data_IF_874412559086
#
_entry.id   IF_874412559086
#
_cell.length_a   1.000
_cell.length_b   1.000
_cell.length_c   1.000
_cell.angle_alpha   90.00
_cell.angle_beta   90.00
_cell.angle_gamma   90.00
#
_symmetry.space_group_name_H-M   'P 1'
#
loop_
_entity.id
_entity.type
_entity.pdbx_description
1 polymer ?
#
# COMPACT_ATOMS: atom_id res chain seq x y z
N UNK A 1 16.18 -21.99 27.91
CA UNK A 1 16.13 -22.42 26.11
C UNK A 1 15.74 -21.45 25.51
N UNK A 2 16.36 -20.18 24.42
CA UNK A 2 15.44 -19.16 24.22
C UNK A 2 14.88 -19.79 22.37
N UNK A 3 13.39 -19.91 22.84
CA UNK A 3 12.91 -20.33 21.59
C UNK A 3 12.64 -19.48 20.49
N UNK A 4 13.37 -20.06 18.88
CA UNK A 4 14.04 -19.61 18.00
C UNK A 4 12.94 -18.83 17.22
N UNK A 5 11.94 -17.54 17.23
CA UNK A 5 10.56 -17.59 16.53
C UNK A 5 10.91 -16.95 15.61
N UNK A 6 10.86 -17.54 14.47
CA UNK A 6 10.52 -17.51 12.88
C UNK A 6 9.57 -16.38 12.84
N UNK A 7 10.34 -15.04 12.46
CA UNK A 7 9.51 -13.86 12.34
C UNK A 7 8.66 -14.13 11.14
N UNK A 8 6.94 -13.53 11.55
CA UNK A 8 6.21 -13.73 10.47
C UNK A 8 5.64 -12.77 9.99
N UNK A 9 5.70 -12.61 9.05
CA UNK A 9 5.56 -11.04 7.87
C UNK A 9 4.11 -11.22 7.74
N UNK A 10 3.90 -9.95 7.17
CA UNK A 10 2.73 -8.87 7.63
C UNK A 10 1.63 -10.05 6.32
N UNK A 11 2.08 -10.57 5.59
CA UNK A 11 1.00 -11.40 4.45
C UNK A 11 1.06 -12.25 5.20
N UNK A 12 1.62 -13.38 5.43
CA UNK A 12 1.82 -14.50 6.36
C UNK A 12 0.56 -14.38 7.48
N UNK A 13 1.00 -13.28 8.32
CA UNK A 13 -0.22 -12.88 8.94
C UNK A 13 -1.59 -12.27 8.56
N UNK A 14 -1.77 -11.74 7.45
CA UNK A 14 -3.06 -11.41 7.06
C UNK A 14 -3.83 -13.21 6.04
N UNK A 15 -2.72 -14.10 5.51
CA UNK A 15 -3.49 -15.50 5.52
C UNK A 15 -4.04 -16.26 6.45
N UNK A 16 -3.02 -16.12 7.73
CA UNK A 16 -3.94 -16.45 8.84
C UNK A 16 -4.76 -16.16 9.14
N UNK A 17 -5.33 -14.95 9.20
CA UNK A 17 -6.67 -14.00 8.91
C UNK A 17 -8.00 -14.65 8.36
N UNK A 18 -7.38 -14.62 7.31
CA UNK A 18 -8.62 -15.32 5.64
C UNK A 18 -8.70 -16.28 6.45
N UNK A 19 -7.84 -17.47 6.98
CA UNK A 19 -8.00 -19.17 6.89
C UNK A 19 -8.88 -19.60 8.27
N UNK A 20 -8.32 -18.04 9.14
CA UNK A 20 -9.23 -18.12 10.62
C UNK A 20 -10.83 -17.89 10.51
N UNK A 21 -11.29 -16.75 9.39
CA UNK A 21 -12.25 -16.58 9.32
C UNK A 21 -13.31 -17.44 7.83
N UNK A 22 -12.39 -18.03 7.39
CA UNK A 22 -13.28 -19.15 6.66
C UNK A 22 -13.74 -20.51 7.97
N UNK A 23 -13.11 -20.94 8.66
CA UNK A 23 -13.08 -21.43 9.39
C UNK A 23 -13.76 -21.11 10.63
N UNK A 24 -14.69 -20.42 10.50
CA UNK A 24 -15.54 -19.31 11.72
C UNK A 24 -16.65 -20.14 12.97
N UNK A 25 -16.13 -21.70 12.74
CA UNK A 25 -16.78 -22.61 13.72
C UNK A 25 -15.84 -23.33 14.09
N UNK A 26 -14.88 -23.61 13.67
CA UNK A 26 -13.48 -24.29 14.23
C UNK A 26 -12.91 -23.76 15.51
N UNK A 27 -12.78 -24.52 16.54
CA UNK A 27 -12.00 -24.10 17.68
C UNK A 27 -10.56 -23.38 17.42
N UNK A 28 -10.20 -21.96 18.12
CA UNK A 28 -9.33 -21.32 17.92
C UNK A 28 -7.84 -22.52 18.30
N UNK A 29 -8.05 -23.32 19.12
CA UNK A 29 -6.96 -24.69 18.94
C UNK A 29 -6.70 -25.51 17.89
N UNK A 30 -7.57 -25.94 17.70
CA UNK A 30 -7.55 -26.94 16.33
C UNK A 30 -5.91 -26.04 14.96
N UNK A 31 -7.42 -24.54 14.64
CA UNK A 31 -6.48 -23.79 13.85
C UNK A 31 -5.21 -23.94 13.85
N UNK A 32 -4.58 -23.35 15.37
CA UNK A 32 -3.73 -23.09 15.40
C UNK A 32 -2.46 -24.55 15.40
N UNK A 33 -3.53 -25.61 15.67
CA UNK A 33 -2.40 -26.85 15.72
C UNK A 33 -2.63 -26.96 14.39
N UNK A 34 -3.14 -26.75 13.15
CA UNK A 34 -3.43 -26.52 12.15
C UNK A 34 -2.21 -26.00 10.97
N UNK A 35 -2.14 -24.81 11.80
CA UNK A 35 -0.96 -23.99 11.14
C UNK A 35 0.09 -24.06 11.65
N UNK A 36 0.41 -25.29 12.69
CA UNK A 36 1.61 -25.15 13.17
C UNK A 36 2.16 -23.66 14.19
N UNK A 37 1.30 -23.31 14.95
CA UNK A 37 1.10 -21.81 15.15
C UNK A 37 1.30 -22.24 16.57
N UNK A 38 1.87 -21.38 18.08
CA UNK A 38 1.08 -21.60 18.98
C UNK A 38 0.08 -20.48 19.33
N UNK A 39 -1.26 -21.02 19.97
CA UNK A 39 -2.63 -20.61 20.32
C UNK A 39 -2.44 -19.03 20.95
N UNK A 40 -1.36 -18.82 21.51
CA UNK A 40 -1.36 -17.18 21.96
C UNK A 40 -0.60 -16.65 21.07
N UNK A 41 -0.04 -16.85 19.77
CA UNK A 41 0.30 -16.21 18.73
C UNK A 41 -1.27 -15.70 17.94
N UNK A 42 -1.79 -17.24 17.56
CA UNK A 42 -2.99 -16.60 16.94
C UNK A 42 -3.79 -16.34 17.27
N UNK A 43 -4.38 -16.02 18.54
CA UNK A 43 -4.61 -14.74 19.84
C UNK A 43 -4.85 -13.51 19.44
N UNK A 44 -2.82 -13.39 19.51
CA UNK A 44 -2.50 -12.11 19.48
C UNK A 44 -2.90 -11.45 18.01
N UNK A 45 -2.69 -12.06 16.58
CA UNK A 45 -2.69 -12.15 15.43
C UNK A 45 -4.37 -11.43 15.15
N UNK A 46 -5.22 -12.15 15.68
CA UNK A 46 -6.42 -12.25 15.65
C UNK A 46 -7.06 -11.02 16.64
N UNK A 47 -6.33 -10.22 17.71
CA UNK A 47 -6.97 -9.10 18.75
C UNK A 47 -6.37 -7.78 17.75
N UNK A 48 -5.38 -8.31 16.90
CA UNK A 48 -4.63 -7.31 15.37
C UNK A 48 -5.15 -7.18 14.24
N UNK A 49 -5.99 -8.10 13.97
CA UNK A 49 -6.41 -8.08 12.68
C UNK A 49 -6.81 -6.80 11.53
N UNK A 50 -7.58 -5.67 12.43
CA UNK A 50 -8.02 -4.54 11.81
C UNK A 50 -6.98 -3.68 11.57
N UNK A 51 -6.11 -3.70 12.16
CA UNK A 51 -4.84 -2.58 11.86
C UNK A 51 -4.13 -3.59 10.83
N UNK A 52 -3.90 -4.66 11.28
CA UNK A 52 -3.39 -5.45 9.85
C UNK A 52 -3.95 -5.29 8.80
N UNK A 53 -5.16 -5.39 8.78
CA UNK A 53 -6.02 -5.25 7.37
C UNK A 53 -5.83 -3.51 6.68
N UNK A 54 -6.04 -2.42 7.91
CA UNK A 54 -5.50 -1.52 7.63
C UNK A 54 -4.03 -1.14 7.00
N UNK A 55 -2.94 -1.81 7.50
CA UNK A 55 -2.06 -1.91 7.43
C UNK A 55 -1.50 -2.16 5.69
N UNK A 56 -2.48 -3.27 5.48
CA UNK A 56 -2.45 -3.47 3.96
C UNK A 56 -2.86 -2.49 2.47
N UNK A 57 -3.62 -2.25 3.02
CA UNK A 57 -4.67 -0.93 2.43
C UNK A 57 -3.95 0.14 2.74
N UNK A 58 -2.65 0.44 3.01
CA UNK A 58 -1.90 1.74 3.09
C UNK A 58 -1.20 1.42 1.67
N UNK A 59 -1.71 2.27 1.05
CA UNK A 59 -1.35 3.26 -0.42
C UNK A 59 -0.27 3.11 -0.21
N UNK A 60 0.38 2.84 -1.45
CA UNK A 60 1.91 3.10 -2.23
C UNK A 60 2.30 4.67 -2.58
N UNK A 61 3.01 4.99 -1.07
CA UNK A 61 3.93 6.19 -0.64
C UNK A 61 4.60 6.25 -1.64
N UNK A 62 4.55 7.61 -2.06
CA UNK A 62 5.75 8.14 -3.06
C UNK A 62 7.28 8.10 -2.52
N UNK A 63 8.12 7.45 -2.55
CA UNK A 63 9.41 7.49 -1.88
C UNK A 63 9.68 8.62 -1.29
N UNK A 64 9.65 10.00 -2.15
CA UNK A 64 10.30 11.05 -1.65
C UNK A 64 9.60 11.55 -0.82
N UNK A 65 8.04 11.72 -0.73
CA UNK A 65 7.39 12.17 0.41
C UNK A 65 7.27 10.98 1.42
N UNK A 66 8.01 9.72 1.41
CA UNK A 66 8.20 8.96 2.57
C UNK A 66 9.33 9.43 2.97
N UNK A 67 10.30 9.84 2.66
CA UNK A 67 11.90 10.12 2.65
C UNK A 67 11.42 11.64 3.69
N UNK A 68 10.75 12.71 3.26
CA UNK A 68 10.24 13.55 3.64
C UNK A 68 9.94 13.69 4.78
N UNK A 69 8.80 13.27 5.50
CA UNK A 69 7.56 12.62 6.56
C UNK A 69 8.84 12.05 7.47
N UNK A 70 9.31 10.76 6.96
CA UNK A 70 10.53 10.17 7.31
C UNK A 70 11.43 11.34 8.51
N UNK A 71 11.89 12.10 7.93
CA UNK A 71 12.93 13.14 8.21
C UNK A 71 12.81 13.90 9.46
N UNK A 72 11.27 14.48 8.90
CA UNK A 72 10.36 14.77 9.98
C UNK A 72 10.02 14.71 11.14
N UNK A 73 9.91 13.82 11.31
CA UNK A 73 9.75 12.58 12.18
C UNK A 73 10.98 12.40 13.21
N UNK A 74 12.14 12.29 12.18
CA UNK A 74 13.17 12.02 12.85
C UNK A 74 13.25 13.35 13.62
N UNK A 75 13.36 13.91 13.34
CA UNK A 75 13.89 15.55 14.21
C UNK A 75 12.60 15.76 15.15
N UNK A 76 11.34 15.59 15.30
CA UNK A 76 10.50 15.25 16.54
C UNK A 76 11.15 14.25 17.52
N UNK A 77 11.63 13.10 17.13
CA UNK A 77 11.95 12.13 17.85
C UNK A 77 13.56 12.71 18.08
N UNK A 78 14.11 13.73 18.32
CA UNK A 78 15.13 13.85 18.44
C UNK A 78 16.55 12.99 17.86
N UNK A 79 16.36 12.81 17.05
CA UNK A 79 17.49 12.14 15.76
C UNK A 79 18.03 12.58 14.97
N UNK A 80 18.40 13.61 15.14
CA UNK A 80 18.81 14.37 14.09
C UNK A 80 20.42 13.83 13.08
N UNK A 81 21.02 12.71 13.46
CA UNK A 81 21.16 11.78 12.71
C UNK A 81 20.98 10.91 11.69
N UNK A 82 19.63 11.13 11.99
CA UNK A 82 18.81 10.00 11.05
C UNK A 82 18.88 10.96 9.74
N UNK A 83 19.53 10.15 8.42
CA UNK A 83 18.78 10.72 7.14
C UNK A 83 18.62 9.31 6.43
N UNK A 84 17.16 9.37 5.82
CA UNK A 84 16.54 8.87 4.50
C UNK A 84 16.70 8.16 3.62
N UNK A 85 18.25 7.65 3.54
CA UNK A 85 18.75 7.21 2.52
C UNK A 85 18.35 6.54 1.61
N UNK A 86 18.54 6.43 0.35
CA UNK A 86 17.80 5.05 -0.75
C UNK A 86 17.90 3.71 0.33
N UNK A 87 19.32 3.50 0.50
CA UNK A 87 19.08 2.05 1.35
C UNK A 87 18.56 1.47 2.44
N UNK A 88 18.21 2.84 3.16
CA UNK A 88 17.34 2.37 4.46
C UNK A 88 16.06 2.54 3.89
N UNK A 89 15.28 3.32 2.86
CA UNK A 89 14.34 3.06 1.96
C UNK A 89 13.77 1.54 1.49
N UNK A 90 15.18 1.20 0.70
CA UNK A 90 15.05 -0.40 0.51
C UNK A 90 14.95 -1.39 1.35
N UNK A 91 15.56 -1.03 2.43
CA UNK A 91 15.66 -2.20 3.42
C UNK A 91 14.33 -1.75 4.17
N UNK A 92 13.57 -0.58 4.37
CA UNK A 92 12.63 -0.41 5.11
C UNK A 92 11.03 -0.95 4.35
N UNK A 93 11.41 -0.73 2.56
CA UNK A 93 10.26 -1.45 1.42
C UNK A 93 10.36 -3.00 2.37
N UNK A 94 11.30 -3.47 1.99
CA UNK A 94 11.88 -5.31 2.03
C UNK A 94 10.95 -5.87 3.63
N UNK A 95 11.37 -4.78 4.57
CA UNK A 95 11.00 -5.33 6.03
C UNK A 95 9.45 -5.04 6.36
N UNK A 96 9.28 -4.03 6.00
CA UNK A 96 7.02 -3.72 5.86
C UNK A 96 6.51 -4.25 4.87
N UNK A 97 6.99 -4.93 3.69
CA UNK A 97 6.39 -4.88 2.12
C UNK A 97 4.99 -4.35 2.02
N UNK A 98 5.90 -2.91 1.87
CA UNK A 98 5.56 -1.51 0.75
C UNK A 98 5.78 -2.07 -0.03
N UNK A 99 4.99 -2.40 -1.31
CA UNK A 99 5.37 -2.08 -2.77
C UNK A 99 4.87 -0.66 -3.19
N UNK A 100 6.11 -0.07 -3.85
CA UNK A 100 5.76 1.07 -4.51
C UNK A 100 4.62 0.47 -5.33
N UNK A 101 3.66 1.42 -5.43
CA UNK A 101 2.89 1.72 -6.53
C UNK A 101 3.09 3.04 -7.30
N UNK A 102 3.79 3.53 -8.29
CA UNK A 102 3.87 5.18 -8.78
C UNK A 102 2.51 5.00 -9.10
N UNK A 103 1.68 5.77 -8.37
CA UNK A 103 0.29 6.89 -8.21
C UNK A 103 0.79 8.03 -9.27
N UNK A 104 1.27 7.60 -10.66
CA UNK A 104 1.08 8.04 -11.94
C UNK A 104 -0.79 8.15 -12.04
N UNK A 105 -1.19 9.30 -11.94
CA UNK A 105 -2.52 9.92 -12.07
C UNK A 105 -2.55 11.09 -11.25
N UNK A 106 -2.69 12.27 -12.12
CA UNK A 106 -3.31 13.67 -11.13
C UNK A 106 -4.77 13.21 -11.05
N UNK A 107 -5.22 12.03 -10.35
CA UNK A 107 -6.29 12.14 -9.91
C UNK A 107 -6.98 13.10 -8.55
N UNK A 108 -6.05 13.48 -7.91
CA UNK A 108 -6.07 13.78 -6.71
C UNK A 108 -6.09 15.35 -6.81
N UNK A 109 -6.29 16.17 -8.12
CA UNK A 109 -6.50 17.43 -8.11
C UNK A 109 -7.72 18.09 -8.82
N UNK A 110 -8.61 16.80 -9.54
CA UNK A 110 -9.68 17.64 -10.37
C UNK A 110 -11.31 17.81 -9.27
N UNK A 111 -11.67 18.91 -9.25
CA UNK A 111 -13.27 18.81 -8.06
C UNK A 111 -14.12 18.18 -8.78
N UNK A 112 -14.71 17.56 -8.22
CA UNK A 112 -16.48 16.51 -8.89
C UNK A 112 -16.95 16.95 -9.90
N UNK A 113 -17.37 18.44 -9.68
CA UNK A 113 -17.80 19.51 -10.52
C UNK A 113 -17.06 19.73 -12.18
N UNK A 114 -16.02 19.41 -12.02
CA UNK A 114 -15.10 19.57 -13.21
C UNK A 114 -15.54 18.37 -13.96
N UNK A 115 -14.86 17.43 -13.20
CA UNK A 115 -15.52 15.70 -13.66
C UNK A 115 -17.19 16.04 -14.52
N UNK A 116 -17.72 16.07 -13.29
CA UNK A 116 -19.30 15.66 -14.13
C UNK A 116 -19.45 17.06 -15.33
N UNK A 117 -19.12 18.07 -15.21
CA UNK A 117 -18.89 19.40 -16.68
C UNK A 117 -18.40 18.58 -17.86
N UNK A 118 -17.42 18.41 -17.63
CA UNK A 118 -16.50 17.79 -18.34
C UNK A 118 -17.20 16.12 -19.17
N UNK A 119 -17.83 15.08 -18.00
CA UNK A 119 -18.55 14.35 -18.80
C UNK A 119 -19.43 14.60 -19.60
N UNK A 120 -20.22 15.48 -18.99
CA UNK A 120 -21.60 16.07 -20.19
C UNK A 120 -21.09 16.25 -21.39
N UNK A 121 -19.97 17.37 -21.30
CA UNK A 121 -19.57 17.84 -22.52
C UNK A 121 -18.52 16.92 -23.62
N UNK A 122 -17.86 16.11 -22.84
CA UNK A 122 -16.62 15.59 -23.85
C UNK A 122 -17.85 14.41 -25.37
N UNK A 123 -18.60 13.75 -24.73
CA UNK A 123 -19.70 13.34 -25.84
C UNK A 123 -20.05 14.01 -27.17
N UNK A 124 -20.43 15.56 -26.81
CA UNK A 124 -20.66 16.11 -27.48
C UNK A 124 -19.81 17.09 -28.95
N UNK A 125 -18.52 17.31 -27.61
CA UNK A 125 -17.08 17.59 -28.12
C UNK A 125 -16.50 16.05 -29.28
N UNK A 126 -16.57 15.14 -28.96
CA UNK A 126 -16.41 13.77 -29.90
C UNK A 126 -17.23 13.56 -31.08
N UNK A 127 -18.24 13.91 -31.14
CA UNK A 127 -19.42 13.55 -32.58
C UNK A 127 -19.23 14.34 -33.32
N UNK A 128 -18.38 15.36 -33.51
CA UNK A 128 -17.60 16.46 -34.43
C UNK A 128 -16.31 15.75 -35.37
N UNK A 129 -15.60 15.09 -34.17
CA UNK A 129 -14.47 14.04 -34.53
C UNK A 129 -14.78 12.83 -34.93
N UNK A 130 -14.19 12.28 -36.05
CA UNK A 130 -13.91 10.80 -36.30
C UNK A 130 -13.21 10.41 -35.18
N UNK A 131 -13.88 8.84 -34.94
CA UNK A 131 -12.86 7.95 -33.87
C UNK A 131 -11.35 8.24 -34.29
N UNK A 132 -10.96 8.07 -35.92
CA UNK A 132 -9.65 7.96 -35.95
C UNK A 132 -8.75 9.73 -35.73
N UNK A 133 -9.15 10.28 -35.02
CA UNK A 133 -8.90 11.42 -34.88
C UNK A 133 -8.95 11.67 -33.27
N UNK A 134 -9.12 10.57 -32.63
CA UNK A 134 -9.20 11.42 -31.33
C UNK A 134 -7.92 10.42 -30.70
N UNK A 135 -7.30 11.48 -30.45
CA UNK A 135 -6.03 10.57 -29.45
C UNK A 135 -5.93 10.73 -27.71
N UNK A 136 -5.49 9.79 -27.55
CA UNK A 136 -5.19 9.72 -25.94
C UNK A 136 -4.02 10.53 -25.77
N UNK A 137 -3.29 11.96 -25.15
CA UNK A 137 -2.77 12.77 -25.16
C UNK A 137 -1.79 12.62 -23.69
N UNK A 138 -2.26 10.61 -22.97
CA UNK A 138 -1.79 10.82 -21.53
C UNK A 138 -0.02 10.70 -22.01
N UNK A 139 0.47 10.19 -23.43
CA UNK A 139 2.30 10.27 -23.19
C UNK A 139 2.61 10.74 -24.04
N UNK A 140 2.99 12.22 -24.16
CA UNK A 140 3.77 12.94 -25.01
C UNK A 140 4.70 13.97 -24.06
N UNK A 141 5.73 13.35 -23.02
CA UNK A 141 6.47 13.58 -22.67
C UNK A 141 7.69 13.07 -23.24
N UNK A 142 7.53 13.20 -24.70
CA UNK A 142 9.34 12.76 -24.94
C UNK A 142 10.28 13.80 -24.19
N UNK A 143 11.03 13.32 -23.05
CA UNK A 143 12.72 14.11 -22.97
C UNK A 143 13.52 13.72 -23.81
N UNK A 144 13.85 15.02 -24.50
CA UNK A 144 14.96 14.20 -24.97
C UNK A 144 16.40 15.11 -24.13
N UNK A 145 16.84 13.74 -23.73
CA UNK A 145 17.88 14.49 -23.45
C UNK A 145 19.57 14.47 -24.39
N UNK A 146 19.78 15.91 -24.90
CA UNK A 146 20.85 16.29 -25.32
C UNK A 146 22.32 16.32 -23.87
#
# INVERSE_FOLDING_TARGET
MSRNRKPLTLGEKLRIIEEAEKRNGATKASIARDLNIPVSSLKTILAKKDSMRQMRQRIAVDGAILKEKTETVALRCSTDDFKASNGWLDRFKKRSGVVYSRCCGESASVSSDTVEKWTALLPELIQEYKLSDVFNADETGQCRQQ
#
